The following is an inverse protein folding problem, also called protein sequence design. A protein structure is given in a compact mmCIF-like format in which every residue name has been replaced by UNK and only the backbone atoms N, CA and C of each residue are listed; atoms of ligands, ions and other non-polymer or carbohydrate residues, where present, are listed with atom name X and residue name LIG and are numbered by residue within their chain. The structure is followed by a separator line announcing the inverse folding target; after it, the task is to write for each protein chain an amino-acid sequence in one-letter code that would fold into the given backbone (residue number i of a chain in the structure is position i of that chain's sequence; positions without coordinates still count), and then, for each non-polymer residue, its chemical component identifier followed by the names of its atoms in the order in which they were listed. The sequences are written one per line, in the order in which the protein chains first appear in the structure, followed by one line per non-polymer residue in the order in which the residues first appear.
data_IF_755703584875
#
_entry.id   IF_755703584875
#
_cell.length_a   1.000
_cell.length_b   1.000
_cell.length_c   1.000
_cell.angle_alpha   90.00
_cell.angle_beta   90.00
_cell.angle_gamma   90.00
#
_symmetry.space_group_name_H-M   'P 1'
#
loop_
_entity.id
_entity.type
_entity.pdbx_description
1 polymer ?
#
# COMPACT_ATOMS: atom_id res chain seq x y z
N UNK A 1 -34.77 12.90 -5.68
CA UNK A 1 -33.75 12.69 -4.55
C UNK A 1 -34.10 10.99 -4.63
N UNK A 2 -32.83 10.04 -4.70
CA UNK A 2 -33.32 8.49 -4.19
C UNK A 2 -32.60 8.60 -3.16
N UNK A 3 -33.69 8.49 -1.84
CA UNK A 3 -32.79 8.31 -0.33
C UNK A 3 -32.84 7.02 0.03
N UNK A 4 -31.37 6.31 -0.77
CA UNK A 4 -31.23 4.82 -0.43
C UNK A 4 -31.26 4.76 1.34
N UNK A 5 -32.07 4.30 2.24
CA UNK A 5 -32.23 4.31 3.21
C UNK A 5 -31.40 2.61 3.51
N UNK A 6 -30.53 3.01 3.93
CA UNK A 6 -29.59 1.73 4.40
C UNK A 6 -30.05 1.04 5.29
N UNK A 7 -30.51 -0.22 4.94
CA UNK A 7 -30.42 -1.37 5.70
C UNK A 7 -29.57 -1.56 6.92
N UNK A 8 -30.00 -0.63 7.84
CA UNK A 8 -28.68 -1.49 9.21
C UNK A 8 -30.28 -1.23 10.20
N UNK A 9 -30.84 -2.70 10.13
CA UNK A 9 -31.00 -2.98 11.87
C UNK A 9 -31.51 -4.61 11.60
N UNK A 10 -30.77 -4.92 12.40
CA UNK A 10 -31.40 -6.47 12.39
C UNK A 10 -30.27 -7.65 12.10
N UNK A 11 -29.52 -8.21 13.17
CA UNK A 11 -29.19 -9.44 13.50
C UNK A 11 -28.60 -10.37 12.16
N UNK A 12 -27.07 -10.32 11.47
CA UNK A 12 -26.44 -10.89 10.87
C UNK A 12 -24.79 -10.70 10.95
N UNK A 13 -24.33 -11.40 11.90
CA UNK A 13 -22.68 -11.22 12.51
C UNK A 13 -21.94 -11.13 11.23
N UNK A 14 -22.35 -11.59 10.10
CA UNK A 14 -20.83 -11.87 8.60
C UNK A 14 -21.14 -10.87 7.34
N UNK A 15 -22.26 -10.47 7.05
CA UNK A 15 -22.45 -10.17 5.66
C UNK A 15 -22.58 -8.66 5.30
N UNK A 16 -22.40 -7.40 6.49
CA UNK A 16 -22.53 -6.07 5.89
C UNK A 16 -21.34 -5.25 5.07
N UNK A 17 -22.04 -5.20 3.94
CA UNK A 17 -20.57 -4.63 3.49
C UNK A 17 -19.75 -3.24 4.46
N UNK A 18 -18.44 -3.28 4.65
CA UNK A 18 -17.97 -2.76 5.63
C UNK A 18 -17.97 -1.00 4.96
N UNK A 19 -18.47 -0.26 5.70
CA UNK A 19 -18.72 1.37 5.76
C UNK A 19 -17.65 1.81 4.64
N UNK A 20 -17.47 3.10 4.27
CA UNK A 20 -16.52 3.77 3.23
C UNK A 20 -15.27 4.16 4.13
N UNK A 21 -15.33 4.65 5.57
CA UNK A 21 -14.39 4.83 6.31
C UNK A 21 -13.97 3.66 7.11
N UNK A 22 -14.74 2.53 7.26
CA UNK A 22 -13.91 0.93 7.41
C UNK A 22 -13.22 0.85 6.66
N UNK A 23 -13.47 1.03 5.44
CA UNK A 23 -12.53 1.06 3.76
C UNK A 23 -11.10 1.41 3.97
N UNK A 24 -11.62 2.60 4.05
CA UNK A 24 -10.34 3.62 4.41
C UNK A 24 -8.98 3.44 5.44
N UNK A 25 -9.60 3.38 6.30
CA UNK A 25 -8.97 2.88 7.69
C UNK A 25 -8.41 1.85 7.22
N UNK A 26 -8.85 0.26 6.99
CA UNK A 26 -7.82 -0.43 6.79
C UNK A 26 -6.86 -0.05 5.50
N UNK A 27 -7.61 0.68 4.18
CA UNK A 27 -6.21 1.22 3.32
C UNK A 27 -4.68 1.80 3.86
N UNK A 28 -5.48 2.67 4.85
CA UNK A 28 -4.52 3.73 5.73
C UNK A 28 -3.58 2.10 6.73
N UNK A 29 -3.93 1.57 7.07
CA UNK A 29 -3.47 0.68 7.97
C UNK A 29 -2.38 -0.56 7.47
N UNK A 30 -2.68 -0.68 5.92
CA UNK A 30 -1.95 -1.43 4.83
C UNK A 30 -0.65 -0.61 4.44
N UNK A 31 -1.39 0.69 4.14
CA UNK A 31 -0.27 1.79 3.57
C UNK A 31 0.82 2.05 4.37
N UNK A 32 0.48 2.21 5.79
CA UNK A 32 1.45 2.52 7.05
C UNK A 32 2.46 1.38 7.00
N UNK A 33 1.79 -0.05 7.04
CA UNK A 33 2.53 -1.39 6.84
C UNK A 33 3.95 -1.36 6.10
N UNK A 34 3.24 -1.17 4.69
CA UNK A 34 3.75 -1.54 3.45
C UNK A 34 5.15 -0.10 3.59
N UNK A 35 4.76 0.71 3.82
CA UNK A 35 5.86 1.76 3.54
C UNK A 35 6.70 1.84 4.86
N UNK A 36 6.31 1.12 5.56
CA UNK A 36 7.62 0.73 6.79
C UNK A 36 8.19 -0.18 6.41
N UNK A 37 7.70 -1.32 6.37
CA UNK A 37 8.38 -2.61 6.46
C UNK A 37 9.35 -2.30 4.78
N UNK A 38 8.93 -1.83 3.97
CA UNK A 38 9.96 -1.28 3.11
C UNK A 38 10.72 -0.26 3.19
N UNK A 39 11.08 0.48 3.93
CA UNK A 39 11.55 1.56 4.73
C UNK A 39 13.03 0.78 5.64
N UNK A 40 12.08 -0.07 6.07
CA UNK A 40 12.95 -1.20 6.59
C UNK A 40 14.14 -1.84 6.07
N UNK A 41 13.58 -2.37 4.89
CA UNK A 41 14.09 -3.42 4.44
C UNK A 41 15.49 -3.14 3.38
N UNK A 42 14.82 -1.81 2.70
CA UNK A 42 15.94 -0.72 1.66
C UNK A 42 16.71 -0.09 2.44
N UNK A 43 16.26 0.23 3.71
CA UNK A 43 17.67 0.39 4.98
C UNK A 43 18.94 -0.28 5.03
N UNK A 44 18.53 -1.61 5.21
CA UNK A 44 19.64 -2.53 5.26
C UNK A 44 20.19 -3.24 4.22
N UNK A 45 19.54 -3.11 2.97
CA UNK A 45 19.69 -3.59 1.84
C UNK A 45 21.16 -2.75 0.99
N UNK A 46 21.94 -3.31 -0.24
CA UNK A 46 22.37 -2.56 -1.16
C UNK A 46 21.68 -2.30 -2.13
N UNK A 47 21.91 -1.39 -3.35
CA UNK A 47 21.58 -0.84 -4.15
C UNK A 47 21.01 -1.78 -5.31
N UNK A 48 21.49 -3.26 -5.64
CA UNK A 48 20.84 -4.11 -6.32
C UNK A 48 20.10 -5.12 -5.27
N UNK A 49 19.77 -5.01 -4.02
CA UNK A 49 19.03 -5.85 -3.21
C UNK A 49 17.59 -4.64 -3.85
N UNK A 50 17.76 -3.35 -3.59
CA UNK A 50 16.60 -2.54 -3.42
C UNK A 50 15.73 -2.50 -4.83
N UNK A 51 16.68 -2.79 -5.90
CA UNK A 51 16.31 -2.64 -7.13
C UNK A 51 15.40 -4.28 -7.64
N UNK A 52 15.94 -5.00 -7.07
CA UNK A 52 15.54 -6.53 -6.83
C UNK A 52 13.90 -6.71 -6.01
N UNK A 53 14.15 -5.75 -5.10
CA UNK A 53 12.84 -6.32 -4.00
C UNK A 53 11.51 -5.09 -5.11
N UNK A 54 12.00 -3.98 -5.23
CA UNK A 54 10.87 -3.60 -5.97
C UNK A 54 10.46 -3.89 -7.43
N UNK A 55 11.31 -4.89 -8.23
CA UNK A 55 10.71 -5.71 -8.80
C UNK A 55 10.18 -6.99 -8.85
N UNK A 56 10.34 -8.13 -7.77
CA UNK A 56 9.59 -8.62 -6.89
C UNK A 56 8.12 -8.60 -6.23
N UNK A 57 8.30 -6.97 -5.53
CA UNK A 57 7.05 -6.29 -5.55
C UNK A 57 6.12 -6.29 -6.89
N UNK A 58 6.27 -5.19 -7.75
CA UNK A 58 5.77 -5.30 -8.78
C UNK A 58 5.38 -6.44 -10.13
N UNK A 59 6.16 -7.82 -9.68
CA UNK A 59 5.67 -8.47 -10.43
C UNK A 59 4.49 -9.05 -9.55
N UNK A 60 4.11 -9.51 -8.02
CA UNK A 60 3.49 -10.21 -7.22
C UNK A 60 2.14 -9.29 -7.39
N UNK A 61 2.18 -8.16 -7.51
CA UNK A 61 1.05 -6.92 -7.51
C UNK A 61 0.38 -7.43 -9.28
N UNK A 62 1.06 -7.29 -9.97
CA UNK A 62 0.37 -7.54 -11.36
C UNK A 62 -0.02 -9.39 -10.99
N UNK A 63 0.55 -9.91 -10.57
CA UNK A 63 -0.03 -11.31 -10.39
C UNK A 63 -1.29 -11.37 -9.90
N UNK A 64 -1.54 -10.67 -8.99
CA UNK A 64 -2.34 -10.37 -8.28
C UNK A 64 -3.61 -10.00 -8.85
N UNK A 65 -3.69 -8.97 -9.36
CA UNK A 65 -4.36 -7.87 -10.09
C UNK A 65 -5.15 -9.05 -10.95
N UNK A 66 -4.66 -10.11 -11.41
CA UNK A 66 -5.31 -11.03 -12.74
C UNK A 66 -6.00 -12.40 -12.06
N UNK A 67 -4.72 -12.50 -11.02
CA UNK A 67 -5.59 -13.89 -9.84
C UNK A 67 -6.81 -12.62 -9.61
N UNK A 68 -7.49 -11.67 -9.21
CA UNK A 68 -8.65 -10.99 -8.73
C UNK A 68 -9.31 -10.73 -9.69
N UNK A 69 -9.31 -11.07 -11.07
CA UNK A 69 -10.22 -10.60 -12.53
C UNK A 69 -10.86 -9.28 -12.25
N UNK A 70 -9.28 -8.10 -12.20
CA UNK A 70 -9.74 -7.24 -12.22
C UNK A 70 -9.76 -6.36 -13.63
N UNK A 71 -10.52 -5.50 -14.10
CA UNK A 71 -10.74 -4.92 -15.28
C UNK A 71 -9.54 -4.38 -15.78
N UNK A 72 -8.77 -4.58 -17.20
CA UNK A 72 -7.58 -3.89 -17.35
C UNK A 72 -7.80 -2.11 -16.55
N UNK A 73 -8.61 -1.51 -16.92
CA UNK A 73 -8.80 -0.27 -16.17
C UNK A 73 -8.04 -0.17 -14.73
N UNK A 74 -8.64 -1.21 -13.96
CA UNK A 74 -8.62 -1.20 -12.53
C UNK A 74 -7.31 -1.97 -12.21
N UNK A 75 -6.52 -2.70 -12.81
CA UNK A 75 -5.29 -3.06 -12.84
C UNK A 75 -4.39 -2.14 -13.51
N UNK A 76 -4.39 -1.31 -13.97
CA UNK A 76 -3.61 0.12 -14.62
C UNK A 76 -3.75 1.04 -13.36
N UNK A 77 -5.06 1.25 -12.89
CA UNK A 77 -4.83 2.06 -11.57
C UNK A 77 -3.77 1.22 -10.30
N UNK A 78 -4.17 0.45 -9.87
CA UNK A 78 -3.72 -0.10 -8.92
C UNK A 78 -2.03 -0.38 -8.97
N UNK A 79 -1.94 -0.75 -10.26
CA UNK A 79 -0.47 -0.58 -10.52
C UNK A 79 0.48 0.72 -10.24
N UNK A 80 -0.37 1.74 -11.10
CA UNK A 80 0.02 2.78 -10.78
C UNK A 80 0.31 3.24 -9.42
N UNK A 81 -0.48 2.89 -8.81
CA UNK A 81 -1.08 3.44 -7.12
C UNK A 81 0.55 3.05 -6.70
N UNK A 82 0.81 1.42 -6.87
CA UNK A 82 1.85 0.60 -6.28
C UNK A 82 3.42 1.54 -6.66
N UNK A 83 3.14 2.23 -7.93
CA UNK A 83 4.15 2.53 -8.02
C UNK A 83 4.41 3.98 -7.79
N UNK A 84 3.71 4.65 -7.15
CA UNK A 84 3.72 5.92 -6.49
C UNK A 84 4.11 5.55 -5.03
N UNK A 85 3.32 4.65 -4.75
CA UNK A 85 3.71 4.13 -3.04
C UNK A 85 5.55 4.22 -3.24
N UNK A 86 5.90 2.81 -3.81
CA UNK A 86 7.44 2.51 -3.89
C UNK A 86 8.27 4.04 -3.98
N UNK A 87 7.61 4.59 -5.24
CA UNK A 87 8.95 5.70 -5.27
C UNK A 87 8.73 7.06 -4.23
N UNK A 88 7.42 7.00 -3.63
CA UNK A 88 7.26 7.97 -2.24
C UNK A 88 8.20 7.24 -1.25
N UNK A 89 8.26 6.26 -0.95
CA UNK A 89 8.98 5.38 -0.31
C UNK A 89 10.40 5.45 -0.46
N UNK A 90 11.16 5.22 -1.38
CA UNK A 90 12.50 5.58 -1.83
C UNK A 90 13.16 7.34 -1.60
N UNK A 91 12.14 8.40 -2.15
CA UNK A 91 12.14 9.41 -1.79
C UNK A 91 12.63 9.42 -0.24
N UNK A 92 11.81 9.21 0.33
CA UNK A 92 11.75 8.89 1.84
C UNK A 92 12.85 8.70 2.74
N UNK A 93 13.49 7.76 2.05
CA UNK A 93 14.96 6.83 2.54
C UNK A 93 15.96 7.94 2.46
N UNK A 94 16.40 8.23 0.65
CA UNK A 94 17.09 9.37 0.33
C UNK A 94 17.36 10.43 1.28
N UNK A 95 16.39 11.50 1.42
CA UNK A 95 15.88 12.66 2.82
C UNK A 95 16.55 12.10 3.97
N UNK A 96 16.84 10.65 4.25
CA UNK A 96 17.40 10.19 5.66
C UNK A 96 18.65 9.79 6.02
N UNK A 97 19.62 10.41 5.11
CA UNK A 97 21.17 10.05 5.03
C UNK A 97 21.69 10.25 6.43
N UNK A 98 22.76 9.77 6.84
CA UNK A 98 23.12 9.12 7.85
C UNK A 98 23.98 10.24 8.92
N UNK A 99 24.26 11.17 8.34
CA UNK A 99 24.95 12.39 8.23
C UNK A 99 24.17 13.06 9.73
N UNK A 100 22.90 12.58 10.18
CA UNK A 100 22.55 13.89 10.67
C UNK A 100 22.68 13.07 12.16
N UNK A 101 23.21 12.05 12.67
CA UNK A 101 22.91 11.34 14.14
C UNK A 101 24.61 11.19 14.89
N UNK A 102 25.57 11.94 14.02
CA UNK A 102 26.85 11.90 15.27
C UNK A 102 27.04 12.96 15.37
N UNK A 103 26.25 13.95 15.71
CA UNK A 103 25.80 15.06 16.66
C UNK A 103 25.51 15.49 17.83
N UNK A 104 25.30 14.42 18.69
CA UNK A 104 24.19 14.24 19.70
C UNK A 104 24.46 13.67 20.97
N UNK A 105 25.74 12.39 20.51
CA UNK A 105 26.54 11.52 21.89
C UNK A 105 28.04 12.31 21.95
#
# INVERSE_FOLDING_TARGET
MYNARRDGDGNGASNAIPSMGAIEGRITVLEVVATTSLQLLLKVGDKHAEHHVLSEIRRAIRAKCEETHLSDSDAASAIGYAQELLDATLESIEFADPKSLSDDL
#
